data_IF_999826296208
#
_entry.id   IF_999826296208
#
_cell.length_a   1.000
_cell.length_b   1.000
_cell.length_c   1.000
_cell.angle_alpha   90.00
_cell.angle_beta   90.00
_cell.angle_gamma   90.00
#
_symmetry.space_group_name_H-M   'P 1'
#
loop_
_entity.id
_entity.type
_entity.pdbx_description
1 polymer ?
#
# COMPACT_ATOMS: atom_id res chain seq x y z
N UNK A 1 0.68 13.48 9.72
CA UNK A 1 1.17 15.12 9.37
C UNK A 1 1.15 14.80 7.89
N UNK A 2 0.61 15.65 7.09
CA UNK A 2 0.43 14.95 5.23
C UNK A 2 1.74 15.76 5.00
N UNK A 3 2.72 15.16 4.30
CA UNK A 3 3.71 15.32 3.68
C UNK A 3 3.72 15.98 2.48
N UNK A 4 4.72 17.09 2.16
CA UNK A 4 4.05 18.33 0.49
C UNK A 4 4.49 17.10 -0.75
N UNK A 5 5.40 16.51 -0.55
CA UNK A 5 5.15 15.35 -1.55
C UNK A 5 3.95 14.40 -1.56
N UNK A 6 3.22 14.48 -0.80
CA UNK A 6 2.02 13.31 -0.60
C UNK A 6 0.74 14.27 -0.95
N UNK A 7 0.52 15.54 -0.46
CA UNK A 7 -0.19 16.56 -1.51
C UNK A 7 0.08 16.40 -3.03
N UNK A 8 1.53 16.74 -3.24
CA UNK A 8 1.79 16.76 -4.41
C UNK A 8 1.50 15.15 -5.56
N UNK A 9 1.68 14.69 -5.06
CA UNK A 9 1.52 13.05 -5.54
C UNK A 9 0.33 13.01 -6.26
N UNK A 10 -1.17 13.81 -4.99
CA UNK A 10 -2.62 13.70 -5.33
C UNK A 10 -2.80 14.47 -5.88
N UNK A 11 -2.05 15.45 -6.05
CA UNK A 11 -2.56 17.06 -7.26
C UNK A 11 -2.23 16.25 -8.44
N UNK A 12 -0.96 15.52 -8.70
CA UNK A 12 -0.31 15.11 -9.74
C UNK A 12 -1.12 13.82 -10.56
N UNK A 13 -2.06 13.30 -9.92
CA UNK A 13 -2.97 11.96 -9.98
C UNK A 13 -4.64 12.56 -10.42
N UNK A 14 -5.00 13.48 -9.42
CA UNK A 14 -6.20 14.33 -10.20
C UNK A 14 -5.90 15.07 -11.30
N UNK A 15 -4.80 16.11 -11.41
CA UNK A 15 -4.86 16.42 -12.82
C UNK A 15 -4.38 15.49 -14.22
N UNK A 16 -4.12 14.59 -13.86
CA UNK A 16 -3.51 13.72 -15.06
C UNK A 16 -5.13 12.90 -15.52
N UNK A 17 -6.35 12.61 -14.53
CA UNK A 17 -7.42 12.16 -14.78
C UNK A 17 -8.00 11.12 -15.35
N UNK A 18 -6.90 9.63 -15.05
CA UNK A 18 -7.29 8.46 -15.72
C UNK A 18 -7.89 7.89 -14.93
N UNK A 19 -8.51 7.34 -16.19
CA UNK A 19 -9.50 5.99 -16.51
C UNK A 19 -9.05 5.19 -15.81
N UNK A 20 -7.37 4.45 -16.11
CA UNK A 20 -7.18 3.25 -15.69
C UNK A 20 -7.25 2.82 -14.43
N UNK A 21 -6.58 1.99 -14.06
CA UNK A 21 -7.40 0.74 -12.75
C UNK A 21 -6.51 1.45 -11.68
N UNK A 22 -4.86 1.14 -11.66
CA UNK A 22 -4.06 1.18 -11.05
C UNK A 22 -3.67 2.94 -11.04
N UNK A 23 -3.45 3.70 -11.30
CA UNK A 23 -4.42 5.13 -11.13
C UNK A 23 -5.42 5.65 -10.09
N UNK A 24 -6.50 4.96 -10.67
CA UNK A 24 -7.49 5.19 -9.68
C UNK A 24 -7.34 4.70 -8.31
N UNK A 25 -6.55 3.40 -8.24
CA UNK A 25 -6.62 2.81 -6.93
C UNK A 25 -5.62 3.38 -6.48
N UNK A 26 -4.43 3.80 -6.88
CA UNK A 26 -3.36 4.85 -6.08
C UNK A 26 -3.85 6.02 -5.61
N UNK A 27 -4.83 6.42 -6.29
CA UNK A 27 -5.03 8.16 -5.64
C UNK A 27 -6.35 7.72 -5.02
N UNK A 28 -7.28 6.42 -5.12
CA UNK A 28 -8.04 6.28 -3.54
C UNK A 28 -7.04 6.34 -2.97
N UNK A 29 -5.98 5.11 -2.77
CA UNK A 29 -5.10 5.21 -1.53
C UNK A 29 -4.70 6.25 -1.10
N UNK A 30 -3.96 7.24 -1.43
CA UNK A 30 -3.24 8.58 -1.10
C UNK A 30 -4.51 9.04 -0.66
N UNK A 31 -5.66 9.18 -1.00
CA UNK A 31 -7.03 9.90 -0.29
C UNK A 31 -7.18 9.54 0.86
N UNK A 32 -7.31 7.99 0.95
CA UNK A 32 -7.68 7.77 2.11
C UNK A 32 -6.62 7.92 3.69
N UNK A 33 -4.99 7.65 3.19
CA UNK A 33 -4.04 8.11 3.76
C UNK A 33 -3.96 9.61 4.36
N UNK A 34 -4.00 10.58 3.88
CA UNK A 34 -4.37 11.90 4.00
C UNK A 34 -5.84 12.18 4.57
N UNK A 35 -6.92 11.36 4.46
CA UNK A 35 -8.22 11.51 4.91
C UNK A 35 -8.30 11.12 6.30
N UNK A 36 -7.54 9.99 6.76
CA UNK A 36 -7.62 9.10 7.63
C UNK A 36 -8.59 8.06 7.49
N UNK A 37 -8.70 6.94 8.46
CA UNK A 37 -9.56 5.82 8.39
C UNK A 37 -9.58 5.32 10.33
N UNK A 38 -10.11 4.19 10.37
CA UNK A 38 -10.25 3.14 11.38
C UNK A 38 -8.92 2.73 11.83
N UNK A 39 -7.79 3.33 11.56
CA UNK A 39 -6.60 2.60 11.22
C UNK A 39 -5.65 4.32 11.53
N UNK A 40 -3.70 4.12 11.86
CA UNK A 40 -3.24 4.92 12.20
C UNK A 40 -2.72 5.30 10.56
N UNK A 41 -3.39 5.75 9.85
CA UNK A 41 -3.24 6.09 8.26
C UNK A 41 -3.11 7.77 8.29
N UNK A 42 -3.37 8.24 8.94
CA UNK A 42 -2.59 9.61 9.36
C UNK A 42 -1.13 9.75 9.98
N UNK A 43 -0.53 8.30 10.56
CA UNK A 43 0.68 8.89 10.69
C UNK A 43 1.97 8.42 10.15
N UNK A 44 1.00 7.89 9.16
CA UNK A 44 1.84 6.94 7.89
C UNK A 44 2.65 8.67 7.25
N UNK A 45 3.74 8.87 6.72
CA UNK A 45 4.59 9.48 5.53
C UNK A 45 4.42 8.92 4.36
N UNK A 46 3.79 9.17 3.49
CA UNK A 46 4.31 9.00 2.19
C UNK A 46 5.29 9.77 1.47
N UNK A 47 6.66 8.61 0.59
CA UNK A 47 7.57 9.58 0.34
C UNK A 47 7.49 10.07 -1.21
N UNK A 48 7.05 8.38 -1.94
CA UNK A 48 6.88 8.57 -3.42
C UNK A 48 5.91 7.46 -3.52
N UNK A 49 5.21 7.34 -4.94
CA UNK A 49 4.11 6.60 -5.04
C UNK A 49 3.82 6.64 -6.94
N UNK A 50 3.47 5.32 -7.33
CA UNK A 50 3.24 5.64 -8.95
C UNK A 50 2.45 3.98 -9.30
N UNK A 51 1.89 4.40 -10.10
CA UNK A 51 1.13 3.51 -10.69
C UNK A 51 1.28 2.42 -11.80
N UNK A 52 0.89 1.54 -12.26
CA UNK A 52 1.24 0.49 -13.44
C UNK A 52 -0.47 0.68 -13.55
N UNK A 53 -0.53 -0.25 -15.07
CA UNK A 53 -2.31 -0.39 -15.40
C UNK A 53 -2.86 -1.21 -14.47
N UNK A 54 -2.10 -1.94 -13.99
CA UNK A 54 -3.21 -3.14 -12.87
C UNK A 54 -2.48 -2.99 -11.64
N UNK A 55 -1.79 -1.74 -11.03
CA UNK A 55 -1.43 -2.00 -9.71
C UNK A 55 -0.73 -0.56 -9.50
N UNK A 56 -0.02 -0.88 -8.14
CA UNK A 56 0.83 0.74 -7.95
C UNK A 56 1.81 0.32 -7.17
N UNK A 57 2.44 1.20 -6.44
CA UNK A 57 3.38 0.98 -5.33
C UNK A 57 3.34 2.71 -4.54
N UNK A 58 3.95 2.14 -3.12
CA UNK A 58 3.89 3.41 -2.41
C UNK A 58 5.10 3.29 -1.38
N UNK A 59 6.33 4.02 -1.39
CA UNK A 59 7.58 4.12 -0.69
C UNK A 59 6.80 5.16 0.82
N UNK A 60 6.64 4.43 1.97
CA UNK A 60 6.14 5.56 3.24
C UNK A 60 7.22 4.45 4.05
N UNK A 61 7.02 5.32 5.68
CA UNK A 61 7.43 5.50 6.69
C UNK A 61 6.45 4.53 7.57
N UNK A 62 6.79 3.62 8.32
CA UNK A 62 5.47 2.97 8.67
C UNK A 62 5.25 3.16 9.84
N UNK A 63 3.76 2.96 10.11
CA UNK A 63 3.68 4.01 11.57
C UNK A 63 4.19 3.68 12.86
N UNK A 64 4.09 4.76 13.75
CA UNK A 64 5.04 4.07 15.20
C UNK A 64 6.58 4.34 15.00
N UNK A 65 7.07 5.32 13.91
CA UNK A 65 8.22 5.20 13.91
C UNK A 65 8.82 3.95 13.51
N UNK A 66 8.06 2.81 12.24
CA UNK A 66 8.66 2.33 12.29
C UNK A 66 9.63 2.52 10.44
N UNK A 67 10.06 1.07 10.19
CA UNK A 67 11.25 1.85 8.87
C UNK A 67 10.44 1.98 7.48
N UNK A 68 11.01 3.17 7.01
CA UNK A 68 10.69 3.06 5.53
C UNK A 68 10.86 1.66 4.74
N UNK A 69 9.94 1.60 4.01
CA UNK A 69 9.51 0.53 3.26
C UNK A 69 8.69 0.68 1.98
N UNK A 70 9.28 0.34 0.97
CA UNK A 70 8.13 -0.30 -0.15
C UNK A 70 6.54 -0.94 -0.29
N UNK A 71 5.73 -0.74 -0.61
CA UNK A 71 4.84 -1.52 -0.61
C UNK A 71 4.11 -1.68 -2.77
N UNK A 72 4.58 -3.09 -2.76
CA UNK A 72 3.61 -3.36 -4.21
C UNK A 72 2.47 -3.74 -4.17
N UNK A 73 1.33 -3.33 -4.51
CA UNK A 73 0.07 -4.04 -4.96
C UNK A 73 -0.27 -4.47 -6.48
N UNK A 74 -1.06 -5.02 -6.69
CA UNK A 74 -1.46 -5.38 -8.57
C UNK A 74 -2.98 -6.04 -7.72
N UNK A 75 -3.75 -6.02 -8.97
CA UNK A 75 -4.67 -5.95 -9.09
C UNK A 75 -4.87 -7.70 -9.14
N UNK A 76 -4.15 -8.63 -8.96
CA UNK A 76 -4.22 -9.90 -9.17
C UNK A 76 -3.52 -10.37 -8.06
N UNK A 77 -3.38 -9.67 -7.16
CA UNK A 77 -2.62 -10.25 -5.96
C UNK A 77 -3.31 -10.39 -4.55
N UNK A 78 -4.58 -10.45 -4.50
CA UNK A 78 -5.85 -9.86 -3.65
C UNK A 78 -6.13 -11.96 -3.17
N UNK A 79 -5.21 -12.63 -3.60
CA UNK A 79 -5.54 -14.14 -2.93
C UNK A 79 -4.10 -14.55 -2.29
N UNK A 80 -4.29 -14.13 -0.74
CA UNK A 80 -3.96 -14.91 0.30
C UNK A 80 -5.20 -14.66 1.55
N UNK A 81 -6.00 -15.62 2.05
CA UNK A 81 -7.19 -15.72 2.92
C UNK A 81 -6.65 -15.18 3.66
N UNK A 82 -5.19 -14.49 4.69
CA UNK A 82 -4.54 -13.88 5.72
C UNK A 82 -4.87 -12.39 5.15
N UNK A 83 -5.18 -11.91 4.16
CA UNK A 83 -5.80 -10.35 3.84
C UNK A 83 -6.79 -10.19 3.82
N UNK A 84 -7.36 -10.71 4.83
CA UNK A 84 -9.30 -10.87 5.31
C UNK A 84 -10.21 -9.55 5.02
N UNK A 85 -9.42 -8.85 4.51
CA UNK A 85 -10.29 -7.46 3.78
C UNK A 85 -10.65 -6.95 2.54
N UNK A 86 -10.82 -8.16 2.02
CA UNK A 86 -10.40 -7.73 0.55
C UNK A 86 -12.24 -7.97 0.29
N UNK A 87 -13.02 -6.61 -0.31
CA UNK A 87 -14.21 -6.65 -0.56
C UNK A 87 -14.68 -7.51 -2.02
N UNK A 88 -14.80 -8.94 -1.28
CA UNK A 88 -15.35 -9.74 -2.42
C UNK A 88 -14.91 -10.10 -3.27
N UNK A 89 -15.49 -10.73 -4.53
CA UNK A 89 -14.90 -11.28 -6.11
C UNK A 89 -14.33 -10.32 -6.77
N UNK A 90 -15.04 -8.98 -6.96
CA UNK A 90 -14.92 -7.88 -7.61
C UNK A 90 -14.73 -6.94 -7.21
N UNK A 91 -13.40 -6.20 -6.47
CA UNK A 91 -13.57 -5.06 -5.24
C UNK A 91 -13.41 -3.66 -6.88
N UNK A 92 -14.24 -2.74 -6.64
CA UNK A 92 -13.87 -1.58 -7.32
C UNK A 92 -12.01 -0.91 -6.99
N UNK A 93 -11.32 -0.33 -8.29
CA UNK A 93 -10.31 0.42 -7.98
C UNK A 93 -10.01 0.87 -6.31
N UNK A 94 -11.17 1.83 -6.50
CA UNK A 94 -11.25 3.04 -4.94
C UNK A 94 -11.74 2.28 -3.46
N UNK A 95 -12.40 1.16 -3.85
CA UNK A 95 -12.46 0.34 -2.45
C UNK A 95 -11.29 -0.68 -2.79
N UNK A 96 -10.77 -1.23 -3.48
CA UNK A 96 -8.85 -1.84 -3.34
C UNK A 96 -7.92 -0.92 -3.06
N UNK A 97 -7.61 0.48 -3.46
CA UNK A 97 -7.61 1.46 -2.62
C UNK A 97 -6.96 1.86 -1.03
N UNK A 98 -8.67 1.88 -0.55
CA UNK A 98 -8.39 2.43 0.73
C UNK A 98 -8.35 1.53 1.81
N UNK A 99 -8.74 -0.14 1.35
CA UNK A 99 -8.36 -1.28 1.69
C UNK A 99 -6.63 -1.57 1.99
N UNK A 100 -5.64 -1.30 1.07
CA UNK A 100 -4.56 -1.15 1.06
C UNK A 100 -4.08 0.14 1.92
N UNK A 101 -4.59 1.34 1.99
CA UNK A 101 -4.36 2.00 3.18
C UNK A 101 -4.57 1.53 4.06
N UNK A 102 -5.93 1.24 4.55
CA UNK A 102 -6.18 0.98 5.91
C UNK A 102 -5.63 -0.26 6.85
N UNK A 103 -5.36 -1.71 5.68
CA UNK A 103 -4.69 -2.51 6.69
C UNK A 103 -3.82 -2.99 5.59
N UNK A 104 -3.11 -2.45 4.99
CA UNK A 104 -1.78 -3.25 4.65
C UNK A 104 -0.54 -1.79 4.99
N UNK A 105 -0.79 -0.32 4.84
CA UNK A 105 -0.53 1.01 5.08
C UNK A 105 -0.51 1.62 6.17
N UNK A 106 -1.81 1.44 6.70
CA UNK A 106 -1.77 1.88 8.24
C UNK A 106 -1.60 1.13 9.19
N UNK A 107 -1.62 -0.11 9.18
CA UNK A 107 -1.28 -0.75 9.97
C UNK A 107 0.24 -1.82 10.27
N UNK A 108 0.47 -1.93 11.54
CA UNK A 108 1.92 -2.27 11.29
C UNK A 108 2.09 -3.40 10.92
N UNK A 109 3.24 -3.10 9.90
CA UNK A 109 3.96 -4.40 9.51
C UNK A 109 4.21 -5.60 9.97
N UNK A 110 4.49 -5.81 11.24
CA UNK A 110 4.23 -6.93 11.94
C UNK A 110 5.00 -7.65 11.78
N UNK A 111 4.42 -8.92 11.01
CA UNK A 111 5.26 -10.35 10.20
C UNK A 111 6.09 -10.04 8.76
N UNK A 112 5.89 -9.18 8.60
CA UNK A 112 6.21 -8.64 6.96
C UNK A 112 7.54 -8.16 7.41
N UNK A 113 8.27 -7.61 8.43
CA UNK A 113 9.53 -6.94 8.40
C UNK A 113 10.69 -7.92 8.78
N UNK A 114 10.24 -9.10 8.98
CA UNK A 114 11.52 -9.98 8.46
C UNK A 114 11.54 -10.17 7.31
N UNK A 115 10.50 -10.43 6.43
CA UNK A 115 10.53 -11.22 5.23
C UNK A 115 10.09 -9.64 3.99
N UNK A 116 11.04 -8.78 4.27
CA UNK A 116 11.20 -7.71 3.43
C UNK A 116 12.19 -7.68 1.84
N UNK A 117 12.13 -7.77 0.77
CA UNK A 117 12.36 -7.89 -0.45
C UNK A 117 13.11 -6.86 -0.50
N UNK A 118 14.34 -6.76 -0.03
CA UNK A 118 15.50 -5.41 0.00
C UNK A 118 16.18 -5.38 -1.45
N UNK A 119 15.96 -3.99 -1.94
CA UNK A 119 16.83 -3.97 -3.12
C UNK A 119 18.15 -3.52 -2.86
N UNK A 120 18.49 -3.33 -4.42
CA UNK A 120 19.86 -2.58 -4.33
C UNK A 120 20.41 -1.40 -3.51
N UNK A 121 19.35 -0.64 -3.02
CA UNK A 121 19.39 0.41 -2.67
C UNK A 121 19.11 0.16 -1.00
N UNK A 122 18.90 -0.92 -0.79
CA UNK A 122 18.50 -1.19 0.98
C UNK A 122 17.24 -0.80 1.27
N UNK A 123 15.91 -0.61 0.16
CA UNK A 123 14.83 -0.39 0.54
C UNK A 123 14.17 -1.76 0.35
N UNK A 124 13.17 -1.81 1.69
CA UNK A 124 12.80 -3.19 1.82
C UNK A 124 11.49 -3.05 1.53
N UNK A 125 11.38 -4.38 0.36
CA UNK A 125 9.65 -4.40 0.02
C UNK A 125 8.54 -5.20 0.17
N UNK A 126 7.46 -5.09 0.33
CA UNK A 126 6.66 -6.42 0.16
C UNK A 126 4.98 -6.15 -0.18
N UNK A 127 4.32 -7.04 0.13
CA UNK A 127 2.64 -7.19 -0.57
C UNK A 127 3.34 -7.86 -2.12
N UNK A 128 4.10 -7.96 -2.95
CA UNK A 128 4.44 -8.82 -4.29
C UNK A 128 5.23 -10.20 -3.51
N UNK A 129 5.54 -10.13 -1.84
CA UNK A 129 6.09 -11.83 -2.04
C UNK A 129 4.85 -12.44 -1.06
N UNK A 130 4.92 -13.53 -1.55
CA UNK A 130 3.67 -14.81 -0.99
C UNK A 130 3.91 -15.26 0.74
N UNK A 131 3.58 -15.15 1.87
CA UNK A 131 4.70 -15.33 2.94
C UNK A 131 4.78 -17.04 2.80
N UNK A 132 5.70 -17.20 2.93
CA UNK A 132 6.09 -18.83 2.93
C UNK A 132 5.58 -19.32 4.20
N UNK A 133 4.59 -19.90 4.17
CA UNK A 133 4.20 -20.99 5.61
C UNK A 133 5.61 -21.12 6.21
N UNK A 134 5.35 -20.39 7.48
CA UNK A 134 6.86 -20.77 8.30
C UNK A 134 6.48 -22.69 8.72
N UNK A 135 7.25 -23.17 7.82
CA UNK A 135 7.49 -24.66 7.66
C UNK A 135 7.32 -25.75 9.07
N UNK A 136 6.09 -26.15 9.27
CA UNK A 136 6.10 -27.13 10.85
C UNK A 136 7.34 -27.85 10.33
N UNK A 137 8.48 -27.88 11.48
CA UNK A 137 9.28 -28.65 12.03
C UNK A 137 8.85 -29.77 12.68
N UNK A 138 8.78 -30.96 11.60
CA UNK A 138 8.28 -32.04 11.95
C UNK A 138 9.43 -32.49 13.14
#
# INVERSE_FOLDING_TARGET
MLSERHAELIAELEAAGSDEWGPRALLACLRKLRDGGPTEAESVVVHDAWATEDGFRVVYDAPWGGPRVGIVRERSTTIDWLDAYTTGDEATPEEFGWEVADFNIGEPLGRWLDHLDVDADGLGWWGHVPMRRAGRRH
#
